data_IF_338517166476
#
_entry.id   IF_338517166476
#
_cell.length_a   1.000
_cell.length_b   1.000
_cell.length_c   1.000
_cell.angle_alpha   90.00
_cell.angle_beta   90.00
_cell.angle_gamma   90.00
#
_symmetry.space_group_name_H-M   'P 1'
#
loop_
_entity.id
_entity.type
_entity.pdbx_description
1 polymer ?
#
# COMPACT_ATOMS: atom_id res chain seq x y z
N UNK A 1 29.26 1.61 7.27
CA UNK A 1 27.68 1.87 7.29
C UNK A 1 26.43 1.11 7.56
N UNK A 2 25.94 1.62 8.87
CA UNK A 2 24.66 1.01 9.60
C UNK A 2 23.75 1.80 8.46
N UNK A 3 23.12 0.72 7.67
CA UNK A 3 21.68 0.98 7.32
C UNK A 3 20.92 1.84 8.54
N UNK A 4 20.69 3.38 7.25
CA UNK A 4 19.46 3.99 8.70
C UNK A 4 18.02 3.26 8.46
N UNK A 5 17.70 2.28 7.97
CA UNK A 5 16.33 2.31 7.66
C UNK A 5 16.41 0.49 8.33
N UNK A 6 16.19 -0.14 8.98
CA UNK A 6 16.81 -1.61 9.21
C UNK A 6 15.46 -2.66 9.44
N UNK A 7 14.31 -1.94 9.41
CA UNK A 7 13.02 -2.82 9.91
C UNK A 7 12.20 -2.78 8.99
N UNK A 8 11.90 -1.64 8.38
CA UNK A 8 10.34 -1.16 8.00
C UNK A 8 10.10 -2.36 6.91
N UNK A 9 10.88 -2.48 5.68
CA UNK A 9 10.62 -3.27 4.42
C UNK A 9 10.64 -4.57 4.42
N UNK A 10 11.62 -5.23 5.51
CA UNK A 10 11.73 -6.87 6.12
C UNK A 10 10.22 -7.32 6.40
N UNK A 11 10.36 -8.93 6.37
CA UNK A 11 9.39 -9.58 6.37
C UNK A 11 9.31 -9.68 8.06
N UNK A 12 7.91 -9.50 8.84
CA UNK A 12 8.46 -9.65 10.67
C UNK A 12 7.55 -10.93 10.29
N UNK A 13 8.64 -11.64 11.22
CA UNK A 13 7.49 -12.66 11.39
C UNK A 13 6.49 -12.53 12.00
N UNK A 14 5.06 -13.01 12.34
CA UNK A 14 3.47 -12.24 12.96
C UNK A 14 2.96 -11.74 11.43
N UNK A 15 3.49 -10.97 10.41
CA UNK A 15 3.00 -10.11 9.72
C UNK A 15 2.31 -11.31 8.72
N UNK A 16 2.41 -12.40 8.55
CA UNK A 16 1.67 -13.16 7.53
C UNK A 16 -0.10 -13.38 8.84
N UNK A 17 0.51 -13.94 10.01
CA UNK A 17 -0.78 -14.52 11.07
C UNK A 17 -1.37 -13.34 10.96
N UNK A 18 -1.13 -12.09 11.18
CA UNK A 18 -1.97 -11.14 11.26
C UNK A 18 -2.35 -10.72 10.27
N UNK A 19 -1.81 -11.15 8.81
CA UNK A 19 -3.22 -10.67 7.93
C UNK A 19 -4.09 -12.17 7.58
N UNK A 20 -3.20 -13.15 8.18
CA UNK A 20 -4.44 -13.83 8.00
C UNK A 20 -5.32 -13.98 8.86
N UNK A 21 -5.28 -13.73 10.58
CA UNK A 21 -6.55 -13.44 11.08
C UNK A 21 -7.54 -12.25 10.48
N UNK A 22 -6.86 -11.16 10.45
CA UNK A 22 -7.77 -10.01 9.83
C UNK A 22 -8.62 -10.61 8.53
N UNK A 23 -7.63 -11.39 7.64
CA UNK A 23 -8.40 -11.68 6.11
C UNK A 23 -9.84 -12.62 6.54
N UNK A 24 -9.52 -13.59 7.88
CA UNK A 24 -10.75 -14.48 8.01
C UNK A 24 -11.78 -13.49 8.38
N UNK A 25 -11.80 -12.31 9.04
CA UNK A 25 -12.83 -11.64 9.61
C UNK A 25 -13.26 -10.33 9.00
N UNK A 26 -13.03 -10.03 7.39
CA UNK A 26 -13.68 -9.48 6.77
C UNK A 26 -14.56 -9.73 6.22
N UNK A 27 -15.92 -9.25 6.46
CA UNK A 27 -17.04 -9.70 6.04
C UNK A 27 -17.83 -8.51 5.36
N UNK A 28 -18.76 -9.19 4.16
CA UNK A 28 -19.32 -8.06 3.03
C UNK A 28 -20.73 -7.67 3.46
N UNK A 29 -21.27 -6.81 3.93
CA UNK A 29 -22.71 -6.41 3.52
C UNK A 29 -23.18 -6.45 2.61
N UNK A 30 -24.06 -7.25 1.68
CA UNK A 30 -24.76 -7.04 0.98
C UNK A 30 -25.50 -6.07 0.16
N UNK A 31 -26.26 -5.39 1.10
CA UNK A 31 -27.06 -4.22 1.19
C UNK A 31 -26.43 -3.09 1.41
N UNK A 32 -25.23 -3.06 1.80
CA UNK A 32 -24.73 -1.43 1.97
C UNK A 32 -22.98 -1.38 0.55
N UNK A 33 -23.05 -2.82 0.68
CA UNK A 33 -21.13 -2.83 -0.14
C UNK A 33 -20.31 -2.61 0.83
N UNK A 34 -20.59 -2.47 2.00
CA UNK A 34 -19.70 -2.24 2.89
C UNK A 34 -19.40 -3.01 3.62
N UNK A 35 -17.63 -3.48 3.42
CA UNK A 35 -16.87 -4.47 4.21
C UNK A 35 -16.44 -3.65 5.79
N UNK A 36 -16.64 -5.07 6.94
CA UNK A 36 -15.83 -4.78 7.82
C UNK A 36 -15.00 -5.76 8.54
N UNK A 37 -14.13 -5.20 9.06
CA UNK A 37 -13.09 -6.35 9.68
C UNK A 37 -12.76 -6.32 11.31
N UNK A 38 -12.82 -7.29 11.72
CA UNK A 38 -12.13 -7.53 13.30
C UNK A 38 -11.14 -7.51 13.98
N UNK A 39 -10.58 -6.81 14.61
CA UNK A 39 -9.12 -6.63 14.96
C UNK A 39 -9.15 -6.45 16.30
N UNK A 40 -7.67 -6.64 17.14
CA UNK A 40 -7.46 -6.71 18.49
C UNK A 40 -6.91 -5.27 18.55
N UNK A 41 -8.01 -3.74 19.04
CA UNK A 41 -7.71 -2.60 19.35
C UNK A 41 -6.81 -2.31 19.78
N UNK A 42 -6.24 -3.16 21.16
CA UNK A 42 -4.62 -3.18 21.82
C UNK A 42 -3.71 -2.67 20.94
N UNK A 43 -3.41 -3.77 19.73
CA UNK A 43 -2.46 -3.68 18.73
C UNK A 43 -2.62 -2.90 17.64
N UNK A 44 -3.81 -2.68 17.07
CA UNK A 44 -4.48 -2.38 15.45
C UNK A 44 -5.44 -1.24 15.58
N UNK A 45 -5.24 -0.50 14.85
CA UNK A 45 -6.14 0.99 14.36
C UNK A 45 -6.98 0.79 13.30
N UNK A 46 -7.92 0.81 13.19
CA UNK A 46 -8.73 1.29 11.80
C UNK A 46 -8.29 2.40 11.07
N UNK A 47 -7.89 2.91 10.13
CA UNK A 47 -7.92 4.49 9.48
C UNK A 47 -9.10 4.29 8.30
N UNK A 48 -10.27 4.49 7.85
CA UNK A 48 -10.87 4.29 6.49
C UNK A 48 -11.17 2.70 6.45
N UNK A 49 -10.17 2.32 5.07
CA UNK A 49 -10.40 1.10 4.56
C UNK A 49 -9.24 0.39 4.94
N UNK A 50 -8.55 0.83 6.10
CA UNK A 50 -7.16 0.69 6.52
C UNK A 50 -6.67 -0.20 8.04
N UNK A 51 -5.90 -1.13 8.10
CA UNK A 51 -6.00 -1.85 9.60
C UNK A 51 -4.41 -1.28 9.72
N UNK A 52 -3.65 -0.57 10.71
CA UNK A 52 -2.43 -0.53 10.77
C UNK A 52 -2.12 -0.79 12.35
N UNK A 53 -1.08 -1.24 12.39
CA UNK A 53 -0.23 -1.17 13.84
C UNK A 53 -0.27 -0.24 14.43
N UNK A 54 -0.33 -0.04 15.93
CA UNK A 54 -0.47 1.24 16.66
C UNK A 54 0.94 1.25 17.13
N UNK A 55 1.72 0.67 17.35
CA UNK A 55 3.40 0.64 17.63
C UNK A 55 4.33 0.84 16.39
N UNK A 56 3.94 0.47 15.53
CA UNK A 56 5.38 0.50 14.01
C UNK A 56 4.95 1.16 13.19
N UNK A 57 3.49 1.86 12.74
CA UNK A 57 2.65 2.45 11.79
C UNK A 57 2.86 0.89 10.20
N UNK A 58 2.85 -0.26 10.46
CA UNK A 58 2.68 -1.08 9.68
C UNK A 58 1.19 -0.92 8.86
N UNK A 59 1.07 -1.22 8.06
CA UNK A 59 0.16 -1.07 7.33
C UNK A 59 -0.33 -2.88 6.83
N UNK A 60 -1.20 -3.33 8.15
CA UNK A 60 -1.39 -4.90 7.93
C UNK A 60 -2.93 -4.99 6.47
N UNK A 61 -3.72 -4.23 6.35
CA UNK A 61 -4.81 -4.50 5.61
C UNK A 61 -5.28 -3.56 4.83
N UNK A 62 -5.62 -3.04 3.32
CA UNK A 62 -6.47 -2.48 2.70
C UNK A 62 -7.63 -3.18 2.41
N UNK A 63 -8.97 -3.13 2.62
CA UNK A 63 -10.26 -3.42 2.18
C UNK A 63 -11.16 -2.45 0.99
N UNK A 64 -10.74 -1.53 1.01
CA UNK A 64 -11.09 -0.50 0.02
C UNK A 64 -11.59 -0.95 -1.22
N UNK A 65 -13.11 -0.53 -1.86
CA UNK A 65 -13.49 -0.94 -3.04
C UNK A 65 -13.09 0.13 -4.00
N UNK A 66 -12.18 1.24 -3.65
CA UNK A 66 -11.90 2.35 -4.38
C UNK A 66 -10.99 2.07 -5.23
N UNK A 67 -11.21 2.66 -6.73
CA UNK A 67 -9.87 2.37 -7.19
C UNK A 67 -8.83 3.24 -6.99
N UNK A 68 -8.84 4.36 -6.89
CA UNK A 68 -7.57 5.10 -5.98
C UNK A 68 -7.92 5.57 -4.22
N UNK A 69 -6.45 5.18 -4.08
CA UNK A 69 -6.72 5.00 -2.47
C UNK A 69 -5.22 5.65 -1.92
N UNK A 70 -5.38 6.27 -0.84
CA UNK A 70 -4.94 7.29 -0.43
C UNK A 70 -4.18 6.35 0.94
N UNK A 71 -2.93 5.98 1.50
CA UNK A 71 -2.29 5.28 2.47
C UNK A 71 -2.10 6.66 3.36
N UNK A 72 -2.64 6.64 4.81
CA UNK A 72 -3.13 7.37 6.03
C UNK A 72 -1.26 8.15 6.16
N UNK A 73 -1.22 9.42 6.59
CA UNK A 73 -0.30 9.99 7.48
C UNK A 73 -0.08 8.53 8.78
N UNK A 74 1.68 8.96 9.00
CA UNK A 74 1.47 7.98 10.23
C UNK A 74 1.98 6.71 9.67
N UNK A 75 1.72 6.11 8.34
CA UNK A 75 2.24 4.90 8.01
C UNK A 75 3.57 4.85 7.57
N UNK A 76 4.07 3.45 8.34
CA UNK A 76 5.86 3.93 7.92
C UNK A 76 6.28 2.86 6.76
N UNK A 77 5.27 1.41 6.92
CA UNK A 77 5.52 0.56 5.84
C UNK A 77 4.19 -0.11 5.98
N UNK A 78 4.35 -0.86 4.10
CA UNK A 78 3.34 -1.35 3.64
C UNK A 78 3.94 -3.07 4.13
N UNK A 79 2.96 -3.99 4.56
CA UNK A 79 3.31 -5.05 5.18
C UNK A 79 3.19 -6.19 4.11
N UNK A 80 3.15 -7.19 4.07
CA UNK A 80 3.26 -8.27 3.00
C UNK A 80 1.33 -8.71 2.87
N UNK A 81 1.29 -8.99 2.22
CA UNK A 81 -0.24 -8.90 1.31
C UNK A 81 -1.19 -7.81 1.85
N UNK A 82 -0.73 -6.72 2.21
CA UNK A 82 -1.44 -5.65 2.80
C UNK A 82 -2.35 -4.96 1.75
N UNK A 83 -2.10 -5.25 0.20
CA UNK A 83 -3.18 -5.17 -0.73
C UNK A 83 -2.86 -6.20 -1.76
N UNK A 84 -4.08 -7.19 -1.12
CA UNK A 84 -4.77 -8.44 -1.73
C UNK A 84 -5.95 -8.05 -2.15
N UNK A 85 -5.46 -9.30 -3.74
CA UNK A 85 -6.55 -8.97 -4.97
C UNK A 85 -8.12 -9.34 -3.98
N UNK A 86 -7.97 -10.34 -3.31
CA UNK A 86 -9.74 -10.86 -3.22
C UNK A 86 -10.28 -9.62 -1.99
N UNK A 87 -9.45 -8.90 -1.37
CA UNK A 87 -9.63 -7.53 -0.19
C UNK A 87 -9.95 -6.23 -0.68
N UNK A 88 -9.31 -5.88 -2.35
CA UNK A 88 -9.21 -4.86 -2.93
C UNK A 88 -8.79 -4.87 -4.16
N UNK A 89 -10.19 -5.54 -4.75
CA UNK A 89 -9.86 -5.88 -6.05
C UNK A 89 -9.77 -5.06 -7.72
N UNK A 90 -10.45 -3.48 -6.47
CA UNK A 90 -10.60 -2.01 -7.41
C UNK A 90 -9.63 -1.61 -7.34
N UNK A 91 -8.96 -1.59 -6.41
CA UNK A 91 -7.67 -0.57 -6.32
C UNK A 91 -6.88 -1.06 -7.96
N UNK A 92 -6.67 0.43 -8.41
CA UNK A 92 -5.82 0.26 -9.49
C UNK A 92 -4.41 1.47 -9.21
N UNK A 93 -4.54 2.09 -8.28
CA UNK A 93 -3.61 3.36 -7.81
C UNK A 93 -3.51 3.69 -6.43
N UNK A 94 -2.30 3.07 -6.12
CA UNK A 94 -2.08 3.17 -4.66
C UNK A 94 -1.07 4.33 -4.90
N UNK A 95 -1.83 5.76 -3.63
CA UNK A 95 -0.99 7.32 -3.39
C UNK A 95 -0.62 6.71 -1.82
N UNK A 96 0.83 6.75 -1.46
CA UNK A 96 1.43 7.05 -0.27
C UNK A 96 1.41 7.65 0.51
N UNK A 97 1.53 8.07 1.27
CA UNK A 97 2.05 9.21 2.16
C UNK A 97 3.20 9.51 2.34
N UNK A 98 3.72 10.62 2.93
CA UNK A 98 5.09 11.19 3.08
C UNK A 98 5.60 10.24 4.44
N UNK A 99 5.00 9.63 5.11
CA UNK A 99 5.70 9.07 6.13
C UNK A 99 6.24 7.72 6.03
N UNK A 100 5.78 7.44 4.56
CA UNK A 100 6.23 5.92 4.15
C UNK A 100 7.45 5.62 3.88
N UNK A 101 8.38 4.09 4.11
CA UNK A 101 9.61 4.57 4.03
C UNK A 101 9.71 2.95 3.56
N UNK A 102 8.86 2.19 3.18
CA UNK A 102 9.42 1.23 2.96
C UNK A 102 8.33 0.42 2.37
N UNK A 103 8.33 -0.75 1.60
CA UNK A 103 7.42 -1.46 1.06
C UNK A 103 7.95 -2.92 0.97
N UNK A 104 7.08 -4.14 1.83
CA UNK A 104 7.43 -5.07 2.39
C UNK A 104 7.69 -6.28 0.95
N UNK A 105 8.19 -7.00 1.27
CA UNK A 105 7.96 -8.77 0.43
C UNK A 105 6.60 -8.22 -0.25
N UNK A 106 6.13 -8.90 -1.16
CA UNK A 106 4.70 -9.22 -1.24
C UNK A 106 3.44 -8.47 -0.98
N UNK A 107 4.26 -7.08 -0.88
CA UNK A 107 3.21 -5.96 -0.19
C UNK A 107 1.84 -5.83 -1.33
N UNK A 108 2.59 -5.59 -2.37
CA UNK A 108 1.34 -5.41 -3.20
C UNK A 108 1.46 -6.47 -4.38
N UNK A 109 0.75 -7.50 -4.01
CA UNK A 109 1.22 -8.95 -4.53
C UNK A 109 -0.04 -9.34 -5.52
N UNK A 110 -0.37 -9.66 -6.56
CA UNK A 110 -1.25 -10.36 -7.40
C UNK A 110 -2.69 -9.21 -7.36
N UNK A 111 -1.87 -7.94 -6.85
CA UNK A 111 -3.11 -7.37 -7.18
C UNK A 111 -3.52 -6.63 -8.63
N UNK A 112 -4.68 -5.66 -9.00
CA UNK A 112 -4.94 -5.29 -10.16
C UNK A 112 -4.39 -3.41 -9.94
N UNK A 113 -3.04 -3.19 -9.88
CA UNK A 113 -2.48 -1.97 -9.31
C UNK A 113 -1.87 -2.00 -10.49
N UNK A 114 -2.35 -0.86 -11.11
CA UNK A 114 -1.77 -0.32 -12.01
C UNK A 114 -0.18 1.39 -11.83
N UNK A 115 -0.64 1.83 -10.62
CA UNK A 115 -0.11 3.05 -10.55
C UNK A 115 0.15 2.96 -8.98
N UNK A 116 1.42 3.51 -8.79
CA UNK A 116 1.81 3.66 -7.34
C UNK A 116 2.43 5.22 -6.94
N UNK A 117 2.20 6.22 -6.59
CA UNK A 117 2.61 7.17 -6.12
C UNK A 117 3.59 7.27 -5.03
N UNK A 118 4.72 7.58 -4.96
CA UNK A 118 5.75 8.08 -3.88
C UNK A 118 5.74 9.23 -3.46
N UNK A 119 5.68 9.78 -2.30
CA UNK A 119 5.89 10.95 -1.63
C UNK A 119 7.14 11.43 -0.53
N UNK A 120 7.57 10.13 -0.30
CA UNK A 120 8.71 10.44 0.43
C UNK A 120 9.98 10.53 -0.42
N UNK A 121 10.81 10.94 0.15
CA UNK A 121 12.37 11.35 -0.37
C UNK A 121 13.15 9.71 -0.40
N UNK A 122 12.94 9.22 0.41
CA UNK A 122 13.74 8.48 0.91
C UNK A 122 12.92 6.91 1.17
N UNK A 123 12.85 6.06 0.06
CA UNK A 123 11.94 4.54 0.37
C UNK A 123 12.79 3.10 -0.20
N UNK A 124 12.41 2.50 0.73
CA UNK A 124 12.84 1.12 0.58
C UNK A 124 11.88 0.37 -0.11
N UNK A 125 12.40 -0.27 -1.08
CA UNK A 125 10.81 -1.58 -2.21
C UNK A 125 11.75 -2.49 -1.84
N UNK A 126 11.15 -3.44 -1.38
CA UNK A 126 11.77 -4.89 -1.38
C UNK A 126 11.60 -5.14 -2.87
N UNK A 127 12.48 -6.28 -3.23
CA UNK A 127 12.54 -6.46 -4.72
C UNK A 127 11.28 -7.76 -5.17
N UNK A 128 11.03 -7.93 -4.43
CA UNK A 128 9.55 -9.11 -4.48
C UNK A 128 8.11 -8.24 -4.00
N UNK A 129 8.30 -7.51 -3.81
CA UNK A 129 7.08 -6.13 -3.37
C UNK A 129 5.81 -6.42 -4.59
N UNK A 130 6.34 -6.28 -5.34
CA UNK A 130 5.10 -6.22 -6.28
C UNK A 130 5.03 -7.35 -7.66
N UNK A 131 5.52 -8.81 -6.55
CA UNK A 131 5.41 -10.00 -7.07
C UNK A 131 3.67 -10.45 -7.64
N UNK A 132 3.91 -10.96 -8.94
CA UNK A 132 2.79 -11.66 -9.40
C UNK A 132 1.75 -10.08 -9.46
N UNK A 133 2.08 -8.97 -9.31
CA UNK A 133 0.92 -7.57 -9.85
C UNK A 133 1.62 -7.25 -11.23
N UNK A 134 0.82 -8.02 -12.19
CA UNK A 134 1.33 -7.66 -13.80
C UNK A 134 0.80 -6.48 -14.02
N UNK A 135 0.19 -6.08 -13.59
CA UNK A 135 -1.06 -4.47 -13.90
C UNK A 135 -0.31 -3.13 -13.90
N UNK A 136 0.94 -3.57 -12.73
CA UNK A 136 2.06 -2.14 -12.63
C UNK A 136 2.64 -1.70 -13.74
N UNK A 137 2.47 -0.53 -14.11
CA UNK A 137 2.91 0.07 -15.03
C UNK A 137 3.62 1.40 -14.75
N UNK A 138 3.90 1.99 -13.75
CA UNK A 138 4.32 2.90 -13.73
C UNK A 138 4.27 3.30 -11.98
N UNK A 139 5.57 4.07 -11.87
CA UNK A 139 6.05 4.60 -10.12
C UNK A 139 5.87 6.23 -10.72
N UNK A 140 5.03 6.56 -9.91
CA UNK A 140 4.97 8.29 -9.44
C UNK A 140 5.83 8.63 -8.18
N UNK A 141 6.89 9.75 -8.52
CA UNK A 141 7.35 10.32 -7.46
C UNK A 141 7.29 11.73 -7.36
N UNK A 142 6.52 12.65 -6.12
CA UNK A 142 6.71 13.32 -5.99
C UNK A 142 7.67 14.65 -6.15
N UNK A 143 8.56 13.79 -4.92
CA UNK A 143 10.18 14.61 -4.68
C UNK A 143 10.88 14.27 -6.17
N UNK A 144 11.66 15.73 -6.06
CA UNK A 144 12.20 15.93 -7.35
C UNK A 144 13.13 14.68 -7.41
N UNK A 145 13.98 14.61 -6.20
CA UNK A 145 14.66 13.44 -6.38
C UNK A 145 13.97 12.52 -5.42
N UNK A 146 13.69 11.18 -5.72
CA UNK A 146 13.99 9.83 -5.00
C UNK A 146 14.71 9.13 -4.67
N UNK A 147 15.55 8.29 -3.67
CA UNK A 147 15.98 7.20 -3.60
C UNK A 147 15.45 6.36 -3.20
N UNK A 148 15.15 5.12 -4.24
CA UNK A 148 14.69 4.23 -3.97
C UNK A 148 15.65 3.12 -3.87
N UNK A 149 15.86 2.40 -2.90
CA UNK A 149 16.68 1.03 -2.32
C UNK A 149 16.10 0.00 -3.11
N UNK A 150 16.09 -0.48 -4.15
CA UNK A 150 15.56 -1.98 -4.52
C UNK A 150 17.07 -3.31 -4.21
N UNK A 151 16.61 -4.11 -4.20
CA UNK A 151 17.92 -5.26 -4.22
C UNK A 151 18.24 -5.62 -5.65
N UNK A 152 19.66 -5.61 -5.52
CA UNK A 152 20.33 -5.49 -7.16
C UNK A 152 19.91 -6.52 -8.08
N UNK A 153 18.84 -7.49 -7.72
CA UNK A 153 18.57 -8.18 -8.87
C UNK A 153 16.72 -7.85 -9.39
N UNK A 154 16.81 -7.07 -9.63
CA UNK A 154 15.83 -6.25 -10.32
C UNK A 154 15.15 -7.30 -11.29
N UNK A 155 15.66 -8.47 -11.82
CA UNK A 155 15.07 -9.37 -12.90
C UNK A 155 14.12 -10.11 -12.27
N UNK A 156 13.44 -10.08 -11.23
CA UNK A 156 12.17 -9.98 -10.66
C UNK A 156 10.90 -9.95 -11.24
N UNK A 157 10.98 -8.13 -11.58
CA UNK A 157 10.01 -7.28 -12.18
C UNK A 157 9.52 -7.76 -13.20
N UNK A 158 8.51 -8.75 -13.38
CA UNK A 158 8.39 -9.15 -14.93
C UNK A 158 7.86 -8.24 -16.09
N UNK A 159 7.81 -7.36 -15.72
CA UNK A 159 8.06 -6.18 -16.54
C UNK A 159 8.46 -4.74 -16.21
N UNK A 160 9.37 -3.70 -17.30
CA UNK A 160 10.03 -2.73 -16.53
C UNK A 160 8.99 -1.76 -16.15
N UNK A 161 8.89 -1.59 -14.76
CA UNK A 161 7.96 -0.45 -14.56
C UNK A 161 8.70 1.26 -14.77
N UNK A 162 7.59 1.66 -15.03
CA UNK A 162 8.36 3.46 -15.88
C UNK A 162 8.33 4.26 -14.53
N UNK A 163 9.37 4.65 -14.18
CA UNK A 163 9.33 5.86 -13.04
C UNK A 163 9.01 7.03 -13.80
N UNK A 164 8.35 7.83 -12.92
CA UNK A 164 8.15 9.34 -13.48
C UNK A 164 8.04 10.51 -12.27
N UNK A 165 8.78 11.71 -12.29
CA UNK A 165 8.40 12.67 -11.90
C UNK A 165 7.51 13.41 -12.20
N UNK A 166 6.79 13.71 -11.10
CA UNK A 166 5.70 14.54 -10.92
C UNK A 166 5.60 16.31 -9.87
N UNK A 167 5.49 17.13 -10.78
CA UNK A 167 5.92 18.25 -9.84
C UNK A 167 4.25 18.26 -8.70
N UNK A 168 3.29 17.78 -8.65
CA UNK A 168 2.27 17.47 -8.08
C UNK A 168 1.69 16.48 -7.60
N UNK A 169 1.10 15.80 -7.14
CA UNK A 169 -0.36 14.68 -7.12
C UNK A 169 -0.96 16.09 -7.42
N UNK A 170 -1.95 15.95 -8.40
CA UNK A 170 -3.28 16.51 -8.54
C UNK A 170 -4.38 15.51 -8.50
N UNK A 171 -5.02 15.20 -7.62
CA UNK A 171 -6.33 14.01 -7.73
C UNK A 171 -7.29 14.52 -8.76
N UNK A 172 -7.20 13.56 -9.86
CA UNK A 172 -8.26 13.56 -10.93
C UNK A 172 -9.72 14.31 -9.77
N UNK A 173 -10.29 15.67 -9.77
CA UNK A 173 -11.55 15.92 -9.32
C UNK A 173 -12.29 14.86 -9.69
N UNK A 174 -12.84 14.10 -8.50
CA UNK A 174 -14.44 13.54 -8.70
C UNK A 174 -15.42 14.85 -9.01
N UNK A 175 -15.20 15.53 -10.11
CA UNK A 175 -16.31 16.61 -10.01
C UNK A 175 -17.88 15.95 -10.21
N UNK A 176 -17.70 15.16 -9.45
CA UNK A 176 -19.34 14.56 -8.63
C UNK A 176 -19.93 15.48 -7.32
N UNK A 177 -19.40 16.60 -6.94
CA UNK A 177 -19.91 17.73 -5.81
C UNK A 177 -21.24 18.24 -6.79
N UNK A 178 -22.15 17.73 -7.94
CA UNK A 178 -23.46 18.60 -7.86
C UNK A 178 -24.15 17.77 -7.00
N UNK A 179 -24.20 18.19 -5.81
CA UNK A 179 -25.09 17.65 -4.80
C UNK A 179 -26.10 19.06 -5.06
N UNK A 180 -27.37 19.14 -5.52
CA UNK A 180 -28.49 20.22 -5.92
C UNK A 180 -28.78 20.22 -4.60
N UNK A 181 -28.78 21.00 -4.18
CA UNK A 181 -29.49 21.36 -2.90
C UNK A 181 -31.32 20.89 -3.12
#
# INVERSE_FOLDING_TARGET
MKSYFPHYYEFHQGDWETFEELAKTVSFDAKTGRKTVEFNPEKLRQEGDFIISNDEGRLHLCFSNDEVVRVPEGVKAIAPSAFHKDLCPNVRHIILSDTVVGIAQYAICGCSVEELTINNKYIYISDSAFDWCSSLRVIHHIPEQVTIHVREDNERWSRPVKFEHMSSYVPENDDNDDLPF
#
